data_IF_605148890089
#
_entry.id   IF_605148890089
#
_cell.length_a   1.000
_cell.length_b   1.000
_cell.length_c   1.000
_cell.angle_alpha   90.00
_cell.angle_beta   90.00
_cell.angle_gamma   90.00
#
_symmetry.space_group_name_H-M   'P 1'
#
loop_
_entity.id
_entity.type
_entity.pdbx_description
1 polymer ?
#
# COMPACT_ATOMS: atom_id res chain seq x y z
N UNK A 1 -23.22 -6.33 8.42
CA UNK A 1 -21.85 -5.75 9.54
C UNK A 1 -23.20 -4.08 10.11
N UNK A 2 -23.16 -3.61 9.04
CA UNK A 2 -24.21 -2.55 9.59
C UNK A 2 -25.04 -2.86 10.97
N UNK A 3 -25.95 -3.65 11.05
CA UNK A 3 -26.75 -4.41 12.31
C UNK A 3 -25.70 -4.37 13.50
N UNK A 4 -24.63 -4.81 13.29
CA UNK A 4 -23.64 -5.01 14.23
C UNK A 4 -23.17 -3.89 14.78
N UNK A 5 -22.63 -2.99 13.98
CA UNK A 5 -22.62 -1.77 14.23
C UNK A 5 -23.36 -0.67 14.67
N UNK A 6 -24.76 -0.94 14.73
CA UNK A 6 -26.11 -0.31 15.67
C UNK A 6 -26.02 -0.93 16.68
N UNK A 7 -25.92 -2.33 17.20
CA UNK A 7 -25.55 -2.86 18.53
C UNK A 7 -24.11 -2.38 19.59
N UNK A 8 -23.39 -2.15 18.39
CA UNK A 8 -22.24 -1.22 19.63
C UNK A 8 -22.35 -0.08 19.46
N UNK A 9 -22.73 0.60 18.94
CA UNK A 9 -23.33 2.09 19.02
C UNK A 9 -24.23 2.61 20.16
N UNK A 10 -25.35 1.60 20.19
CA UNK A 10 -26.33 1.51 21.44
C UNK A 10 -25.32 1.56 22.70
N UNK A 11 -24.30 0.23 22.97
CA UNK A 11 -23.90 -0.11 24.03
C UNK A 11 -22.49 0.81 24.10
N UNK A 12 -21.51 1.52 23.34
CA UNK A 12 -20.71 3.05 23.35
C UNK A 12 -21.59 3.86 24.14
N UNK A 13 -22.73 4.30 23.41
CA UNK A 13 -23.43 5.28 24.14
C UNK A 13 -23.66 5.36 25.75
N UNK A 14 -24.71 4.06 25.53
CA UNK A 14 -24.97 3.24 27.67
C UNK A 14 -23.28 3.77 28.13
N UNK A 15 -22.29 3.35 27.70
CA UNK A 15 -21.23 2.80 28.45
C UNK A 15 -20.98 4.62 29.00
N UNK A 16 -21.04 5.47 27.75
CA UNK A 16 -20.66 6.70 28.03
C UNK A 16 -21.70 7.56 28.85
N UNK A 17 -22.94 7.43 28.69
CA UNK A 17 -23.76 7.55 29.75
C UNK A 17 -23.54 7.32 30.63
N UNK A 18 -23.09 6.08 31.09
CA UNK A 18 -22.71 5.66 32.65
C UNK A 18 -21.42 6.13 33.31
N UNK A 19 -20.16 6.43 32.60
CA UNK A 19 -19.55 7.31 33.09
C UNK A 19 -19.24 8.87 32.92
N UNK A 20 -20.58 9.46 32.59
CA UNK A 20 -20.53 10.68 32.96
C UNK A 20 -21.76 10.95 34.23
N UNK A 21 -22.38 9.71 34.40
CA UNK A 21 -23.32 9.32 35.45
C UNK A 21 -22.53 9.49 37.02
N UNK A 22 -21.58 8.76 36.62
CA UNK A 22 -20.30 8.40 38.03
C UNK A 22 -19.48 9.64 37.94
N UNK A 23 -19.56 10.92 37.27
CA UNK A 23 -19.21 12.34 37.35
C UNK A 23 -19.84 12.84 37.91
N UNK A 24 -20.55 12.89 39.31
CA UNK A 24 -21.54 13.71 39.88
C UNK A 24 -21.55 15.04 39.43
N UNK A 25 -20.22 15.70 39.46
CA UNK A 25 -20.47 17.29 39.50
C UNK A 25 -20.92 17.98 37.89
N UNK A 26 -20.50 17.13 36.86
CA UNK A 26 -21.19 17.16 35.13
C UNK A 26 -22.74 17.11 34.97
N UNK A 27 -23.00 16.25 35.19
CA UNK A 27 -24.48 15.75 35.41
C UNK A 27 -25.60 16.84 35.69
N UNK A 28 -25.61 17.95 36.28
CA UNK A 28 -25.91 19.05 36.83
C UNK A 28 -26.31 20.10 35.53
N UNK A 29 -25.36 19.88 34.26
CA UNK A 29 -25.53 20.97 33.42
C UNK A 29 -26.69 20.22 32.12
N UNK A 30 -27.48 21.29 31.50
CA UNK A 30 -28.16 19.90 30.57
C UNK A 30 -27.60 20.11 28.85
N UNK A 31 -26.47 21.41 29.00
CA UNK A 31 -25.40 21.29 27.86
C UNK A 31 -24.43 19.74 27.69
N UNK A 32 -24.61 19.18 28.79
CA UNK A 32 -23.52 18.04 28.75
C UNK A 32 -24.80 17.01 28.18
N UNK A 33 -25.87 16.77 28.58
CA UNK A 33 -26.79 15.76 27.83
C UNK A 33 -27.10 16.19 26.18
N UNK A 34 -26.72 17.30 26.44
CA UNK A 34 -26.99 17.52 24.72
C UNK A 34 -25.92 17.08 24.10
N UNK A 35 -24.55 17.49 24.74
CA UNK A 35 -23.20 16.69 23.78
C UNK A 35 -23.27 15.34 23.58
N UNK A 36 -23.58 14.78 24.36
CA UNK A 36 -23.81 13.05 24.09
C UNK A 36 -24.59 12.65 23.22
N UNK A 37 -25.98 13.35 22.92
CA UNK A 37 -26.67 13.27 22.09
C UNK A 37 -26.66 13.56 20.43
N UNK A 38 -25.79 14.82 20.52
CA UNK A 38 -25.00 15.26 19.45
C UNK A 38 -24.05 14.10 19.02
N UNK A 39 -23.16 13.56 19.90
CA UNK A 39 -22.41 12.13 19.52
C UNK A 39 -22.93 11.20 18.79
N UNK A 40 -24.13 10.76 20.00
CA UNK A 40 -25.04 10.09 18.84
C UNK A 40 -25.14 9.69 17.61
N UNK A 41 -26.14 10.78 17.45
CA UNK A 41 -26.09 11.14 16.09
C UNK A 41 -25.38 11.10 15.11
N UNK A 42 -24.35 12.10 15.55
CA UNK A 42 -23.14 12.06 14.34
C UNK A 42 -22.43 10.57 14.24
N UNK A 43 -22.37 9.73 15.46
CA UNK A 43 -22.10 8.51 15.16
C UNK A 43 -22.63 7.21 14.54
N UNK A 44 -24.16 7.63 14.63
CA UNK A 44 -25.41 6.85 13.85
C UNK A 44 -25.35 7.37 12.27
N UNK A 45 -25.33 8.19 12.10
CA UNK A 45 -25.05 8.87 10.43
C UNK A 45 -23.50 7.90 9.93
N UNK A 46 -22.11 8.60 10.91
CA UNK A 46 -21.35 7.44 10.81
C UNK A 46 -20.95 5.98 10.40
N UNK A 47 -21.99 5.51 11.01
CA UNK A 47 -22.17 4.30 10.76
C UNK A 47 -23.37 3.86 9.47
N UNK A 48 -24.19 4.66 9.75
CA UNK A 48 -25.24 4.57 8.45
C UNK A 48 -24.90 4.56 6.81
N UNK A 49 -24.18 6.05 6.91
CA UNK A 49 -23.33 6.26 5.68
C UNK A 49 -21.88 5.72 5.66
N UNK A 50 -21.26 4.62 6.13
CA UNK A 50 -19.88 3.76 6.44
C UNK A 50 -19.36 3.95 5.23
N UNK A 51 -19.82 3.31 4.74
CA UNK A 51 -19.28 2.86 2.80
C UNK A 51 -19.43 3.90 1.78
N UNK A 52 -20.16 4.86 2.04
CA UNK A 52 -19.90 6.15 1.30
C UNK A 52 -18.55 7.07 2.06
N UNK A 53 -18.64 7.32 3.00
CA UNK A 53 -16.99 7.90 3.93
C UNK A 53 -15.98 6.91 3.55
N UNK A 54 -15.90 5.35 3.30
CA UNK A 54 -14.73 4.74 3.30
C UNK A 54 -14.67 5.04 1.42
N UNK A 55 -15.74 5.16 0.54
CA UNK A 55 -15.15 5.16 -0.40
C UNK A 55 -14.89 6.52 -1.13
N UNK A 56 -15.36 7.97 -0.19
CA UNK A 56 -14.92 8.80 -0.32
C UNK A 56 -13.51 9.07 0.05
N UNK A 57 -12.70 8.44 1.45
CA UNK A 57 -11.38 8.36 1.63
C UNK A 57 -10.39 7.92 0.55
N UNK A 58 -11.52 6.79 -0.13
CA UNK A 58 -10.20 6.18 -1.13
C UNK A 58 -10.47 7.19 -2.63
N UNK A 59 -11.39 7.93 -2.45
CA UNK A 59 -11.73 8.48 -4.09
C UNK A 59 -10.46 9.48 -4.13
N UNK A 60 -10.31 10.49 -2.53
CA UNK A 60 -9.35 11.45 -1.99
C UNK A 60 -8.11 10.87 -2.66
N UNK A 61 -7.91 9.75 -2.29
CA UNK A 61 -6.03 9.44 -2.26
C UNK A 61 -5.84 8.67 -3.85
N UNK A 62 -7.05 8.13 -4.12
CA UNK A 62 -6.91 7.64 -5.80
C UNK A 62 -6.56 8.94 -6.70
N UNK A 63 -7.41 10.31 -5.95
CA UNK A 63 -6.74 11.31 -6.32
C UNK A 63 -5.37 11.78 -6.79
N UNK A 64 -4.64 11.79 -5.40
CA UNK A 64 -3.66 11.79 -4.67
C UNK A 64 -2.68 11.00 -6.11
N UNK A 65 -2.75 9.98 -6.13
CA UNK A 65 -2.06 8.87 -7.02
C UNK A 65 -2.30 9.29 -8.18
N UNK A 66 -3.02 9.90 -8.89
CA UNK A 66 -3.56 10.05 -10.48
C UNK A 66 -2.53 11.34 -10.42
N UNK A 67 -2.42 12.61 -9.28
CA UNK A 67 -1.95 13.66 -9.48
C UNK A 67 -0.17 13.28 -9.57
N UNK A 68 0.21 12.18 -8.70
CA UNK A 68 1.63 11.97 -9.10
C UNK A 68 1.84 11.40 -10.00
N UNK A 69 1.12 10.21 -10.77
CA UNK A 69 0.95 9.98 -12.06
C UNK A 69 1.23 10.65 -13.24
N UNK A 70 0.51 11.98 -13.05
CA UNK A 70 0.56 12.85 -14.01
C UNK A 70 1.28 13.99 -13.75
N UNK A 71 2.14 14.08 -12.64
CA UNK A 71 3.01 14.86 -12.74
C UNK A 71 4.79 14.45 -13.29
N UNK A 72 5.06 13.38 -13.63
CA UNK A 72 5.90 12.38 -13.87
C UNK A 72 5.96 12.14 -14.99
N UNK A 73 4.84 12.39 -15.94
CA UNK A 73 4.83 12.12 -17.22
C UNK A 73 4.02 10.43 -17.74
N UNK A 74 4.07 9.73 -16.65
CA UNK A 74 3.08 9.20 -17.32
C UNK A 74 3.62 7.75 -17.34
N UNK A 75 4.91 8.21 -18.04
CA UNK A 75 5.72 6.57 -18.69
C UNK A 75 6.56 5.80 -17.68
N UNK A 76 5.78 4.98 -16.94
CA UNK A 76 6.10 3.51 -16.43
C UNK A 76 6.78 2.12 -17.15
N UNK A 77 6.92 2.67 -18.71
CA UNK A 77 6.70 1.49 -19.38
C UNK A 77 8.60 1.78 -19.93
N UNK A 78 9.62 1.10 -19.00
CA UNK A 78 10.62 0.35 -19.60
C UNK A 78 10.08 -1.42 -19.88
N UNK A 79 10.08 -1.26 -20.91
CA UNK A 79 9.83 -2.82 -21.51
C UNK A 79 11.86 -2.97 -22.20
N UNK A 80 11.86 -3.85 -20.74
CA UNK A 80 13.19 -4.31 -20.68
C UNK A 80 13.43 -5.30 -22.27
N UNK A 81 14.15 -3.87 -23.14
CA UNK A 81 14.43 -4.95 -24.44
C UNK A 81 16.14 -5.40 -23.93
N UNK A 82 16.30 -6.49 -24.32
CA UNK A 82 17.82 -7.18 -24.34
C UNK A 82 18.69 -6.52 -25.17
N UNK A 83 20.08 -5.58 -24.63
CA UNK A 83 20.40 -5.17 -25.74
C UNK A 83 21.03 -5.90 -26.76
N UNK A 84 21.27 -5.13 -27.73
CA UNK A 84 21.75 -5.50 -29.25
C UNK A 84 22.89 -6.67 -29.09
N UNK A 85 23.97 -6.48 -28.60
CA UNK A 85 25.00 -6.57 -28.04
C UNK A 85 25.36 -7.89 -28.00
N UNK A 86 24.26 -8.13 -26.38
CA UNK A 86 24.18 -9.61 -26.12
C UNK A 86 23.39 -10.79 -27.12
N UNK A 87 22.80 -10.04 -27.87
CA UNK A 87 21.66 -10.76 -28.51
C UNK A 87 22.37 -11.49 -29.53
N UNK A 88 23.66 -10.87 -30.59
CA UNK A 88 24.66 -11.02 -31.32
C UNK A 88 25.81 -12.10 -30.66
N UNK A 89 25.94 -11.57 -29.54
CA UNK A 89 27.24 -12.72 -28.91
C UNK A 89 26.12 -13.58 -28.66
N UNK A 90 25.03 -13.50 -28.20
CA UNK A 90 24.61 -15.03 -27.89
C UNK A 90 24.11 -15.83 -29.49
N UNK A 91 23.70 -15.29 -30.41
CA UNK A 91 23.80 -15.64 -32.27
C UNK A 91 25.02 -16.34 -32.42
N UNK A 92 26.11 -15.94 -31.99
CA UNK A 92 27.51 -16.63 -32.60
C UNK A 92 28.18 -17.60 -31.43
N UNK A 93 27.08 -18.22 -30.82
CA UNK A 93 27.82 -19.42 -29.78
C UNK A 93 27.67 -20.60 -30.18
N UNK A 94 28.98 -21.43 -30.36
CA UNK A 94 28.25 -23.17 -30.57
C UNK A 94 27.54 -23.65 -29.42
N UNK A 95 26.72 -24.97 -29.68
CA UNK A 95 25.80 -25.81 -29.64
C UNK A 95 26.72 -26.13 -27.67
N UNK A 96 27.77 -26.53 -27.40
CA UNK A 96 28.25 -26.70 -26.37
C UNK A 96 28.56 -25.45 -25.22
N UNK A 97 29.20 -24.42 -26.18
CA UNK A 97 28.95 -23.19 -24.86
C UNK A 97 27.82 -22.51 -24.81
N UNK A 98 26.56 -22.99 -25.56
CA UNK A 98 25.08 -22.47 -24.98
C UNK A 98 24.92 -22.95 -24.30
N UNK A 99 25.73 -24.24 -22.99
CA UNK A 99 25.26 -24.77 -22.16
C UNK A 99 24.85 -24.13 -20.63
N UNK A 100 25.88 -23.42 -20.46
CA UNK A 100 26.20 -22.75 -19.40
C UNK A 100 25.39 -21.48 -19.29
N UNK A 101 25.43 -21.20 -20.32
CA UNK A 101 24.43 -19.64 -20.20
C UNK A 101 23.31 -19.95 -20.69
N UNK A 102 22.63 -21.83 -20.94
CA UNK A 102 21.62 -22.07 -20.52
C UNK A 102 20.93 -22.09 -18.75
N UNK A 103 22.18 -22.40 -18.20
CA UNK A 103 21.63 -22.69 -16.70
C UNK A 103 21.73 -21.35 -16.08
N UNK A 104 22.15 -20.56 -16.49
CA UNK A 104 22.50 -19.09 -15.97
C UNK A 104 21.01 -18.67 -16.38
N UNK A 105 20.77 -18.54 -17.51
CA UNK A 105 19.36 -17.87 -17.93
C UNK A 105 18.12 -18.44 -17.33
N UNK A 106 18.10 -19.83 -16.53
CA UNK A 106 17.10 -20.64 -15.99
C UNK A 106 17.36 -19.98 -14.77
N UNK A 107 17.92 -20.34 -13.90
CA UNK A 107 18.49 -19.82 -12.76
C UNK A 107 17.87 -18.27 -12.57
N UNK A 108 18.48 -17.13 -13.70
CA UNK A 108 18.20 -16.15 -13.54
C UNK A 108 16.66 -16.02 -13.81
N UNK A 109 15.95 -16.45 -14.89
CA UNK A 109 14.14 -16.23 -14.71
C UNK A 109 13.30 -16.59 -13.87
N UNK A 110 13.69 -18.12 -12.87
CA UNK A 110 13.42 -18.27 -11.90
C UNK A 110 13.69 -17.02 -10.76
N UNK A 111 14.55 -16.78 -10.10
CA UNK A 111 14.68 -15.61 -9.57
C UNK A 111 13.67 -14.65 -9.85
N UNK A 112 13.94 -14.09 -10.92
CA UNK A 112 12.75 -12.93 -11.49
C UNK A 112 11.38 -13.14 -11.17
N UNK A 113 10.83 -14.52 -11.67
CA UNK A 113 9.76 -14.78 -11.40
C UNK A 113 9.47 -15.08 -10.03
N UNK A 114 9.94 -15.27 -9.16
CA UNK A 114 9.57 -15.32 -7.50
C UNK A 114 9.56 -14.12 -7.13
N UNK A 115 10.50 -12.94 -7.20
CA UNK A 115 10.85 -11.44 -7.17
C UNK A 115 9.67 -11.04 -8.03
N UNK A 116 8.90 -11.08 -8.91
CA UNK A 116 7.59 -10.47 -9.96
C UNK A 116 6.62 -11.32 -8.53
N UNK A 117 6.52 -11.79 -8.48
CA UNK A 117 5.42 -12.74 -7.33
C UNK A 117 5.16 -12.50 -6.09
N UNK A 118 6.40 -12.19 -5.41
CA UNK A 118 6.37 -11.24 -4.01
C UNK A 118 5.94 -9.44 -4.49
N UNK A 119 6.56 -9.19 -5.48
CA UNK A 119 6.01 -7.70 -5.80
C UNK A 119 4.17 -7.80 -5.76
N UNK A 120 3.61 -8.90 -6.75
CA UNK A 120 2.07 -9.16 -6.99
C UNK A 120 1.74 -9.39 -5.80
N UNK A 121 2.27 -10.10 -4.89
CA UNK A 121 1.29 -10.51 -3.66
C UNK A 121 1.26 -8.89 -2.35
N UNK A 122 2.34 -8.46 -3.03
CA UNK A 122 2.26 -7.43 -1.84
C UNK A 122 1.61 -6.22 -2.28
N UNK A 123 0.91 -5.78 -3.48
CA UNK A 123 0.10 -5.33 -4.15
C UNK A 123 -1.15 -5.59 -3.88
N UNK A 124 -1.23 -6.70 -4.35
CA UNK A 124 -2.53 -7.27 -3.96
C UNK A 124 -2.87 -7.73 -2.37
N UNK A 125 -2.42 -7.52 -1.34
CA UNK A 125 -2.28 -7.42 -0.13
C UNK A 125 -2.68 -6.33 0.45
N UNK A 126 -2.30 -5.40 -0.11
CA UNK A 126 -3.22 -3.92 -0.02
C UNK A 126 -4.49 -3.68 -0.25
N UNK A 127 -4.93 -4.23 -1.05
CA UNK A 127 -6.02 -4.68 -1.59
C UNK A 127 -6.97 -5.22 -0.59
N UNK A 128 -6.77 -6.51 -0.34
CA UNK A 128 -6.81 -7.53 0.19
C UNK A 128 -7.48 -6.82 2.47
N UNK A 129 -6.29 -6.09 2.45
CA UNK A 129 -6.46 -4.97 3.68
C UNK A 129 -7.35 -3.95 3.41
N UNK A 130 -7.57 -3.67 2.57
CA UNK A 130 -8.98 -2.39 2.41
C UNK A 130 -9.81 -3.04 2.32
N UNK A 131 -10.30 -3.97 1.38
CA UNK A 131 -11.55 -4.90 2.09
C UNK A 131 -12.05 -5.14 3.36
N UNK A 132 -10.80 -5.77 4.12
CA UNK A 132 -11.33 -5.47 5.37
C UNK A 132 -11.29 -4.63 6.53
N UNK A 133 -10.68 -3.90 6.14
CA UNK A 133 -10.84 -2.72 7.01
C UNK A 133 -12.55 -2.05 6.52
N UNK A 134 -13.20 -1.59 5.03
CA UNK A 134 -13.89 -1.58 4.65
C UNK A 134 -15.42 -2.52 5.23
N UNK A 135 -15.26 -3.97 5.36
CA UNK A 135 -16.06 -4.66 5.69
C UNK A 135 -16.02 -4.33 7.29
N UNK A 136 -14.88 -4.08 8.12
CA UNK A 136 -15.48 -4.06 9.38
C UNK A 136 -15.26 -2.58 9.90
N UNK A 137 -15.83 -1.43 9.09
CA UNK A 137 -15.80 0.03 9.35
C UNK A 137 -16.83 0.03 10.25
N UNK A 138 -17.91 -0.23 10.28
CA UNK A 138 -19.10 0.05 10.97
C UNK A 138 -19.17 -0.45 12.77
N UNK A 139 -17.92 -1.44 12.88
CA UNK A 139 -17.40 -1.70 14.03
C UNK A 139 -16.88 -0.26 14.74
N UNK A 140 -15.68 0.43 14.37
CA UNK A 140 -14.77 1.46 15.23
C UNK A 140 -15.68 2.56 14.83
N UNK A 141 -16.51 2.66 13.81
CA UNK A 141 -17.19 4.01 13.77
C UNK A 141 -18.09 3.97 14.63
N UNK A 142 -18.17 3.06 15.52
CA UNK A 142 -19.41 3.36 16.54
C UNK A 142 -19.31 3.69 17.73
N UNK A 143 -17.53 3.50 17.68
CA UNK A 143 -17.07 3.93 18.73
C UNK A 143 -16.69 5.10 19.02
N UNK A 144 -17.36 6.51 18.23
CA UNK A 144 -17.53 7.63 18.13
C UNK A 144 -19.08 8.07 19.22
N UNK A 145 -19.35 6.69 19.35
CA UNK A 145 -20.83 7.48 20.41
C UNK A 145 -20.40 7.64 21.73
N UNK A 146 -19.09 7.05 22.06
CA UNK A 146 -18.75 6.93 23.47
C UNK A 146 -17.70 7.82 23.64
N UNK A 147 -17.32 8.81 24.45
CA UNK A 147 -16.44 10.31 24.50
C UNK A 147 -14.94 8.83 25.03
N UNK A 148 -14.86 8.33 25.64
CA UNK A 148 -13.77 7.25 26.24
C UNK A 148 -13.26 6.31 24.98
N UNK A 149 -14.07 6.06 23.81
CA UNK A 149 -14.15 5.38 22.97
C UNK A 149 -14.00 6.09 21.55
N UNK A 150 -13.87 7.13 21.54
CA UNK A 150 -13.86 8.15 20.22
C UNK A 150 -12.71 7.88 19.38
N UNK A 151 -11.02 7.59 20.52
CA UNK A 151 -10.10 7.14 20.16
C UNK A 151 -9.52 6.32 19.35
N UNK A 152 -10.21 4.81 19.69
CA UNK A 152 -10.19 3.73 18.70
C UNK A 152 -10.91 4.29 17.35
N UNK A 153 -12.33 4.62 17.17
CA UNK A 153 -12.88 5.32 16.10
C UNK A 153 -11.76 5.83 15.34
N UNK A 154 -10.82 7.03 16.03
CA UNK A 154 -9.69 7.92 14.96
C UNK A 154 -8.63 7.41 14.37
N UNK A 155 -8.42 6.50 15.37
CA UNK A 155 -6.90 5.12 15.18
C UNK A 155 -7.38 4.61 13.95
N UNK A 156 -8.56 3.76 13.94
CA UNK A 156 -8.97 3.30 12.62
C UNK A 156 -9.17 4.15 11.05
N UNK A 157 -9.65 5.09 11.52
CA UNK A 157 -9.64 5.92 9.96
C UNK A 157 -8.64 6.79 10.18
N UNK A 158 -7.61 7.05 10.89
CA UNK A 158 -6.21 7.19 9.98
C UNK A 158 -5.54 5.87 9.72
N UNK A 159 -5.62 4.28 10.37
CA UNK A 159 -5.20 3.56 9.60
C UNK A 159 -5.49 3.07 8.33
N UNK A 160 -6.56 3.62 7.87
CA UNK A 160 -7.44 2.91 7.33
C UNK A 160 -6.96 4.35 5.95
N UNK A 161 -6.96 5.47 6.16
CA UNK A 161 -6.41 6.30 5.45
C UNK A 161 -4.92 5.98 5.11
N UNK A 162 -3.89 5.36 5.63
CA UNK A 162 -3.05 5.05 5.89
C UNK A 162 -2.88 3.78 4.83
N UNK A 163 -3.55 2.96 4.52
CA UNK A 163 -3.65 1.89 3.98
C UNK A 163 -3.92 2.06 2.39
N UNK A 164 -4.85 3.71 2.16
CA UNK A 164 -4.84 4.07 0.96
C UNK A 164 -4.11 4.92 0.33
N UNK A 165 -2.96 5.74 1.30
CA UNK A 165 -2.12 6.47 1.03
C UNK A 165 -0.54 5.27 0.33
N UNK A 166 -0.70 4.06 0.62
CA UNK A 166 0.21 3.25 0.82
C UNK A 166 0.18 2.94 -0.88
N UNK A 167 -1.20 3.50 -1.53
CA UNK A 167 -0.87 3.38 -2.85
C UNK A 167 0.17 4.32 -3.65
N UNK A 168 0.28 5.22 -2.99
CA UNK A 168 0.68 6.55 -3.75
C UNK A 168 2.09 6.52 -3.26
N UNK A 169 3.13 6.07 -2.08
CA UNK A 169 3.63 5.75 -1.74
C UNK A 169 4.73 4.53 -3.02
N UNK A 170 3.51 3.44 -3.13
CA UNK A 170 3.91 2.77 -4.28
C UNK A 170 4.39 3.09 -5.77
N UNK A 171 3.65 4.18 -5.89
CA UNK A 171 3.48 4.49 -7.37
C UNK A 171 4.89 5.69 -7.25
N UNK A 172 5.20 6.35 -6.56
CA UNK A 172 5.96 7.40 -6.15
C UNK A 172 7.57 6.08 -6.04
N UNK A 173 7.77 5.30 -5.38
CA UNK A 173 8.53 4.50 -5.07
C UNK A 173 8.77 3.79 -6.47
N UNK A 174 8.01 3.50 -7.65
CA UNK A 174 8.06 3.38 -8.58
C UNK A 174 8.72 4.26 -9.60
N UNK A 175 7.88 5.51 -9.78
CA UNK A 175 8.89 6.14 -10.25
C UNK A 175 10.29 6.97 -9.94
N UNK A 176 10.23 6.64 -8.53
CA UNK A 176 12.17 7.23 -8.46
C UNK A 176 12.90 5.68 -9.10
N UNK A 177 12.15 4.31 -8.79
CA UNK A 177 12.85 3.33 -9.57
C UNK A 177 13.07 3.41 -10.65
N UNK A 178 12.45 4.30 -11.81
CA UNK A 178 12.22 4.43 -13.02
C UNK A 178 13.01 5.45 -13.73
N UNK A 179 13.04 6.85 -12.55
CA UNK A 179 14.68 7.56 -13.40
C UNK A 179 16.09 7.28 -12.84
N UNK A 180 15.81 6.28 -11.52
CA UNK A 180 17.37 5.64 -11.41
C UNK A 180 17.84 4.70 -12.30
N UNK A 181 17.12 3.94 -12.98
CA UNK A 181 17.14 2.89 -14.03
C UNK A 181 17.86 3.94 -15.01
N UNK A 182 16.75 4.92 -15.46
CA UNK A 182 17.20 5.73 -16.77
C UNK A 182 18.61 5.98 -16.52
N UNK A 183 19.14 6.47 -15.61
CA UNK A 183 20.25 6.76 -14.82
C UNK A 183 21.57 6.27 -15.17
N UNK A 184 21.34 4.77 -15.00
CA UNK A 184 22.06 3.68 -14.98
C UNK A 184 21.91 2.65 -15.65
N UNK A 185 21.94 2.65 -17.18
CA UNK A 185 21.96 1.97 -18.04
C UNK A 185 22.81 0.97 -18.06
N UNK A 186 22.85 -0.64 -17.45
CA UNK A 186 23.68 -1.43 -18.08
C UNK A 186 24.68 -1.86 -19.26
N UNK A 187 25.76 -1.18 -18.84
CA UNK A 187 26.92 -1.08 -19.92
C UNK A 187 27.47 -2.70 -20.22
N UNK A 188 27.01 -3.34 -21.33
CA UNK A 188 27.16 -4.40 -21.83
C UNK A 188 28.67 -4.32 -22.41
N UNK A 189 29.39 -4.74 -21.71
CA UNK A 189 30.96 -4.72 -21.85
C UNK A 189 31.24 -5.54 -23.01
N UNK A 190 31.30 -5.22 -24.50
CA UNK A 190 31.54 -6.45 -25.42
C UNK A 190 33.11 -7.19 -25.67
N UNK A 191 33.44 -6.74 -24.82
CA UNK A 191 34.94 -7.09 -24.63
C UNK A 191 34.93 -8.70 -23.64
N UNK A 192 33.98 -8.88 -23.09
CA UNK A 192 34.14 -10.52 -22.33
C UNK A 192 33.43 -10.90 -23.22
N UNK A 193 33.84 -12.40 -22.64
CA UNK A 193 32.65 -13.96 -22.69
C UNK A 193 31.31 -13.71 -22.99
N UNK A 194 30.72 -14.12 -23.93
CA UNK A 194 29.01 -14.05 -23.83
C UNK A 194 28.35 -14.44 -22.67
N UNK A 195 29.00 -15.23 -22.12
CA UNK A 195 28.30 -16.29 -20.86
C UNK A 195 28.48 -15.46 -19.82
N UNK A 196 29.77 -14.53 -19.47
CA UNK A 196 30.16 -13.72 -18.45
C UNK A 196 29.38 -12.07 -18.69
N UNK A 197 29.08 -11.92 -19.64
CA UNK A 197 28.29 -10.67 -20.21
C UNK A 197 26.89 -11.02 -19.88
N UNK A 198 26.23 -12.04 -20.18
CA UNK A 198 24.53 -12.49 -19.66
C UNK A 198 24.99 -12.93 -17.81
N UNK A 199 25.97 -13.28 -17.43
CA UNK A 199 25.83 -13.26 -16.32
C UNK A 199 25.57 -12.44 -15.26
N UNK A 200 26.27 -11.02 -15.80
CA UNK A 200 26.64 -9.73 -15.19
C UNK A 200 24.96 -8.99 -15.53
N UNK A 201 24.34 -9.09 -16.67
CA UNK A 201 23.49 -8.17 -16.76
C UNK A 201 22.09 -9.31 -15.81
N UNK A 202 22.15 -10.22 -15.99
CA UNK A 202 21.27 -10.73 -15.55
C UNK A 202 20.86 -10.27 -13.65
N UNK A 203 22.90 -10.32 -13.37
CA UNK A 203 23.00 -9.85 -11.81
C UNK A 203 22.47 -8.66 -11.76
N UNK A 204 22.22 -7.64 -12.60
CA UNK A 204 22.05 -6.43 -12.70
C UNK A 204 20.71 -5.96 -12.92
N UNK A 205 20.07 -7.21 -13.36
CA UNK A 205 18.71 -7.20 -13.08
C UNK A 205 17.84 -7.36 -11.91
N UNK A 206 18.18 -8.98 -11.49
CA UNK A 206 18.14 -9.12 -10.12
C UNK A 206 18.24 -8.47 -8.87
N UNK A 207 19.56 -7.69 -8.78
CA UNK A 207 19.66 -6.78 -7.85
C UNK A 207 18.47 -4.72 -8.55
N UNK A 208 18.53 -4.64 -9.66
CA UNK A 208 17.62 -3.59 -9.80
C UNK A 208 15.87 -4.47 -9.26
N UNK A 209 15.92 -5.99 -9.45
CA UNK A 209 14.26 -5.97 -9.05
C UNK A 209 14.30 -6.00 -7.36
N UNK A 210 15.37 -6.30 -6.66
CA UNK A 210 15.85 -6.17 -4.91
C UNK A 210 15.35 -5.10 -4.74
N UNK A 211 15.71 -3.88 -5.00
CA UNK A 211 15.73 -2.64 -4.68
C UNK A 211 14.47 -2.33 -4.74
N UNK A 212 13.65 -2.22 -6.12
CA UNK A 212 12.60 -2.22 -6.56
C UNK A 212 11.31 -3.20 -5.55
N UNK A 213 11.62 -4.26 -5.02
CA UNK A 213 11.05 -5.00 -3.94
C UNK A 213 10.54 -4.58 -2.89
N UNK A 214 12.13 -4.21 -2.26
CA UNK A 214 12.49 -3.38 -0.83
C UNK A 214 12.05 -2.08 -0.96
N UNK A 215 11.46 -1.09 -2.17
CA UNK A 215 11.00 0.07 -2.00
C UNK A 215 9.17 -0.49 -1.94
N UNK A 216 9.02 -1.35 -2.54
CA UNK A 216 7.94 -1.50 -2.66
C UNK A 216 7.19 -1.97 -1.04
N UNK A 217 7.97 -2.82 -0.62
CA UNK A 217 7.69 -3.60 0.72
C UNK A 217 7.89 -2.47 1.88
N UNK A 218 8.70 -1.74 1.51
CA UNK A 218 8.57 -0.70 2.65
C UNK A 218 7.66 0.87 2.68
N UNK A 219 6.78 1.09 1.85
CA UNK A 219 6.25 1.94 1.46
C UNK A 219 4.64 1.60 2.49
N UNK A 220 4.53 0.76 3.23
CA UNK A 220 3.80 0.59 4.30
C UNK A 220 4.51 0.98 5.97
N UNK A 221 5.63 0.82 6.08
CA UNK A 221 6.20 1.63 7.51
C UNK A 221 6.89 2.71 6.79
N UNK A 222 6.71 3.63 5.57
CA UNK A 222 7.17 4.56 5.26
C UNK A 222 5.96 5.55 5.66
N UNK A 223 4.56 5.04 5.23
CA UNK A 223 2.97 5.30 5.39
C UNK A 223 3.01 5.42 7.11
N UNK A 224 2.66 4.33 7.61
CA UNK A 224 3.01 4.40 8.82
C UNK A 224 3.64 5.46 10.22
N UNK A 225 5.07 5.62 9.76
CA UNK A 225 5.98 6.70 10.67
C UNK A 225 5.29 7.55 9.83
N UNK A 226 4.86 8.27 8.33
CA UNK A 226 4.04 9.90 8.25
C UNK A 226 3.14 10.24 8.73
N UNK A 227 2.13 9.15 9.27
CA UNK A 227 1.08 9.12 9.96
C UNK A 227 1.06 9.45 11.50
N UNK A 228 1.85 8.45 12.19
CA UNK A 228 2.73 7.98 13.55
C UNK A 228 1.78 7.22 13.87
N UNK A 229 1.62 6.23 13.44
CA UNK A 229 1.18 4.74 13.49
C UNK A 229 1.69 3.85 14.16
#
# INVERSE_FOLDING_TARGET
MVGIGYGLLVLFFAMGVFQSAASFKDFQRPEFALRHFIRFILAKVAVGSCMEIMTAIFSVCGGVVATVMNSVGGSVSTAATLPSEIVTAIEGLGLLESIPLWLVALLGSLFITVMSFILLLTVYGRFFRLYMFTALAPLPLASFAGEATAASGKAFLRSYVGVCMEGAVIVLACLIYSAFLSSSTPAADASLPAVTMAWQYIGQLIFNMLILTGLVKGADRVVKEMLGL
#
